data_IF_657561378363
#
_entry.id   IF_657561378363
#
_cell.length_a   1.000
_cell.length_b   1.000
_cell.length_c   1.000
_cell.angle_alpha   90.00
_cell.angle_beta   90.00
_cell.angle_gamma   90.00
#
_symmetry.space_group_name_H-M   'P 1'
#
loop_
_entity.id
_entity.type
_entity.pdbx_description
1 polymer ?
#
# COMPACT_ATOMS: atom_id res chain seq x y z
N UNK A 1 7.13 -14.59 6.72
CA UNK A 1 5.67 -13.97 5.97
C UNK A 1 5.21 -14.54 5.04
N UNK A 2 3.93 -14.90 5.38
CA UNK A 2 3.94 -16.25 4.58
C UNK A 2 2.40 -16.33 4.67
N UNK A 3 1.20 -16.54 3.49
CA UNK A 3 -0.33 -16.42 3.95
C UNK A 3 -0.46 -17.68 4.05
N UNK A 4 -1.09 -18.67 5.65
CA UNK A 4 -1.39 -19.80 5.47
C UNK A 4 -2.95 -20.03 4.81
N UNK A 5 -2.99 -20.89 3.95
CA UNK A 5 -4.13 -21.79 3.50
C UNK A 5 -4.10 -23.32 3.95
N UNK A 6 -4.08 -23.81 5.26
CA UNK A 6 -4.22 -25.17 5.53
C UNK A 6 -5.34 -26.31 4.70
N UNK A 7 -6.56 -25.49 4.66
CA UNK A 7 -7.99 -25.51 3.81
C UNK A 7 -8.46 -25.00 3.02
N UNK A 8 -8.96 -25.08 1.63
CA UNK A 8 -9.42 -24.57 0.82
C UNK A 8 -10.50 -23.13 1.31
N UNK A 9 -11.55 -23.91 2.79
CA UNK A 9 -12.41 -22.53 3.25
C UNK A 9 -11.52 -21.61 3.42
N UNK A 10 -11.56 -20.32 3.65
CA UNK A 10 -10.96 -19.34 4.06
C UNK A 10 -11.03 -18.96 5.69
N UNK A 11 -12.33 -19.04 5.99
CA UNK A 11 -12.56 -19.12 7.54
C UNK A 11 -12.14 -19.95 8.32
N UNK A 12 -12.47 -21.41 7.79
CA UNK A 12 -11.92 -22.50 8.34
C UNK A 12 -9.98 -22.28 8.60
N UNK A 13 -9.27 -22.14 7.50
CA UNK A 13 -7.89 -21.71 7.39
C UNK A 13 -7.68 -20.52 8.58
N UNK A 14 -8.80 -19.98 8.76
CA UNK A 14 -8.23 -19.20 9.84
C UNK A 14 -8.56 -19.98 11.00
N UNK A 15 -9.68 -20.57 11.17
CA UNK A 15 -10.04 -21.04 12.75
C UNK A 15 -8.99 -21.82 13.35
N UNK A 16 -8.23 -22.72 12.19
CA UNK A 16 -7.19 -23.84 12.93
C UNK A 16 -6.04 -23.40 13.42
N UNK A 17 -5.45 -21.65 12.33
CA UNK A 17 -4.18 -20.94 13.16
C UNK A 17 -4.79 -20.99 14.22
N UNK A 18 -3.50 -21.12 15.31
CA UNK A 18 -3.11 -20.89 16.57
C UNK A 18 -2.96 -19.40 16.53
N UNK A 19 -3.55 -18.71 18.22
CA UNK A 19 -3.19 -17.07 18.15
C UNK A 19 -2.04 -15.93 17.02
N UNK A 20 -0.94 -16.72 17.61
CA UNK A 20 0.10 -15.73 17.35
C UNK A 20 0.31 -16.12 16.30
N UNK A 21 0.03 -16.79 14.95
CA UNK A 21 -0.02 -16.96 13.54
C UNK A 21 -1.01 -16.56 13.08
N UNK A 22 -2.32 -16.33 13.38
CA UNK A 22 -3.67 -15.55 13.20
C UNK A 22 -3.42 -14.33 12.83
N UNK A 23 -2.56 -13.99 14.38
CA UNK A 23 -2.06 -12.16 14.44
C UNK A 23 -1.39 -11.86 13.78
N UNK A 24 -0.07 -12.66 13.60
CA UNK A 24 0.38 -12.26 12.14
C UNK A 24 -0.19 -12.50 11.52
N UNK A 25 -0.66 -13.17 10.74
CA UNK A 25 -1.41 -13.51 9.17
C UNK A 25 -1.79 -11.80 8.83
N UNK A 26 -2.96 -11.80 9.75
CA UNK A 26 -3.53 -10.36 9.00
C UNK A 26 -3.01 -8.55 8.95
N UNK A 27 -1.53 -9.08 9.59
CA UNK A 27 -0.45 -7.92 9.20
C UNK A 27 0.36 -8.15 7.61
N UNK A 28 0.17 -9.36 7.65
CA UNK A 28 1.65 -10.05 6.73
C UNK A 28 0.61 -10.01 5.30
N UNK A 29 -0.59 -10.24 5.45
CA UNK A 29 -1.94 -10.25 4.44
C UNK A 29 -1.79 -8.39 3.53
N UNK A 30 -1.76 -7.59 4.74
CA UNK A 30 -1.63 -6.24 4.52
C UNK A 30 -0.88 -5.55 4.03
N UNK A 31 0.63 -6.32 4.03
CA UNK A 31 1.85 -5.98 3.54
C UNK A 31 2.00 -6.90 2.22
N UNK A 32 1.44 -8.07 2.02
CA UNK A 32 1.27 -8.10 0.73
C UNK A 32 0.14 -7.49 -0.20
N UNK A 33 -1.07 -6.69 0.34
CA UNK A 33 -1.74 -6.24 -0.36
C UNK A 33 -0.86 -4.91 -1.01
N UNK A 34 -0.18 -4.13 0.20
CA UNK A 34 0.69 -3.15 -0.66
C UNK A 34 1.82 -3.61 -1.10
N UNK A 35 2.64 -4.83 -1.24
CA UNK A 35 3.49 -5.10 -1.75
C UNK A 35 3.05 -5.07 -3.74
N UNK A 36 1.46 -5.57 -3.59
CA UNK A 36 1.04 -5.85 -4.91
C UNK A 36 0.50 -4.60 -5.43
N UNK A 37 -0.10 -3.88 -5.05
CA UNK A 37 -0.65 -2.19 -5.36
C UNK A 37 0.47 -1.37 -5.73
N UNK A 38 1.15 -0.72 -4.42
CA UNK A 38 1.82 0.46 -4.09
C UNK A 38 3.62 0.40 -4.80
N UNK A 39 3.79 1.12 -5.35
CA UNK A 39 5.25 1.45 -5.94
C UNK A 39 5.94 1.78 -4.97
N UNK A 40 7.33 1.30 -5.23
CA UNK A 40 8.21 1.54 -4.14
C UNK A 40 8.25 0.23 -2.86
N UNK A 41 6.95 -0.30 -2.89
CA UNK A 41 7.20 -1.05 -1.41
C UNK A 41 8.18 -2.04 -1.42
N UNK A 42 8.63 -2.53 -0.52
CA UNK A 42 9.55 -3.68 0.24
C UNK A 42 8.53 -5.30 -0.44
N UNK A 43 9.13 -5.99 -1.24
CA UNK A 43 8.52 -7.17 -0.90
C UNK A 43 7.96 -7.94 -2.36
N UNK A 44 7.88 -6.75 -3.24
CA UNK A 44 7.76 -7.07 -4.75
C UNK A 44 8.01 -8.50 -5.27
N UNK A 45 9.13 -9.04 -4.95
CA UNK A 45 9.57 -10.14 -5.73
C UNK A 45 9.27 -11.31 -4.41
N UNK A 46 8.90 -11.34 -3.29
CA UNK A 46 8.58 -12.82 -2.46
C UNK A 46 7.81 -13.45 -3.07
N UNK A 47 7.94 -15.00 -2.90
CA UNK A 47 6.60 -15.74 -3.76
C UNK A 47 5.03 -15.35 -3.50
N UNK A 48 5.19 -15.07 -2.41
CA UNK A 48 3.82 -14.70 -1.53
C UNK A 48 3.13 -13.97 -2.22
N UNK A 49 4.13 -13.04 -2.87
CA UNK A 49 3.68 -11.86 -3.52
C UNK A 49 2.78 -12.01 -4.93
N UNK A 50 4.03 -12.79 -5.70
CA UNK A 50 3.71 -13.58 -7.00
C UNK A 50 2.79 -14.44 -6.99
N UNK A 51 2.25 -15.30 -5.86
CA UNK A 51 0.88 -16.26 -6.10
C UNK A 51 -0.05 -15.49 -5.98
N UNK A 52 -0.67 -14.02 -5.74
CA UNK A 52 -1.32 -13.35 -5.06
C UNK A 52 -1.63 -12.18 -6.28
N UNK A 53 -0.68 -12.06 -6.98
CA UNK A 53 -0.88 -11.37 -8.52
C UNK A 53 -1.94 -11.48 -9.40
N UNK A 54 -2.49 -10.46 -9.32
CA UNK A 54 -3.77 -10.20 -10.20
C UNK A 54 -5.11 -10.55 -9.24
N UNK A 55 -5.02 -10.48 -8.13
CA UNK A 55 -6.11 -11.46 -7.32
C UNK A 55 -6.34 -10.74 -5.93
N UNK A 56 -5.88 -9.45 -6.11
CA UNK A 56 -5.90 -8.29 -4.62
C UNK A 56 -7.38 -8.40 -4.19
N UNK A 57 -8.72 -8.64 -5.14
CA UNK A 57 -9.82 -8.56 -4.39
C UNK A 57 -9.58 -9.99 -3.68
N UNK A 58 -9.03 -10.80 -4.34
CA UNK A 58 -9.55 -12.47 -3.54
C UNK A 58 -8.78 -12.61 -2.29
N UNK A 59 -7.25 -11.54 -2.02
CA UNK A 59 -6.49 -11.36 -1.46
C UNK A 59 -7.35 -10.57 -0.14
N UNK A 60 -7.94 -9.83 -0.45
CA UNK A 60 -8.99 -8.81 0.52
C UNK A 60 -10.39 -9.84 0.80
N UNK A 61 -10.56 -10.29 0.53
CA UNK A 61 -11.69 -11.49 0.99
C UNK A 61 -11.11 -12.66 1.76
N UNK A 62 -9.69 -12.96 1.36
CA UNK A 62 -9.18 -13.70 2.72
C UNK A 62 -8.56 -13.25 3.42
N UNK A 63 -8.11 -11.82 3.65
CA UNK A 63 -7.54 -10.96 4.58
C UNK A 63 -8.67 -11.01 5.65
N UNK A 64 -10.29 -10.68 5.07
CA UNK A 64 -11.16 -10.14 6.17
C UNK A 64 -11.44 -11.35 6.94
N UNK A 65 -11.33 -12.07 6.29
CA UNK A 65 -11.90 -13.81 6.87
C UNK A 65 -11.02 -14.00 8.40
N UNK A 66 -9.60 -13.99 8.26
CA UNK A 66 -8.28 -13.28 8.88
C UNK A 66 -8.88 -12.92 10.07
N UNK A 67 -9.35 -11.36 9.82
CA UNK A 67 -9.55 -10.48 10.54
C UNK A 67 -10.75 -10.98 11.34
N UNK A 68 -11.89 -11.62 11.35
CA UNK A 68 -13.27 -11.92 11.46
C UNK A 68 -12.74 -13.15 12.63
N UNK A 69 -12.13 -13.74 12.41
CA UNK A 69 -11.72 -15.04 12.87
C UNK A 69 -11.09 -14.55 14.64
N UNK A 70 -9.75 -13.72 14.16
CA UNK A 70 -9.79 -12.71 15.11
C UNK A 70 -9.97 -11.64 16.09
N UNK A 71 -11.20 -11.40 15.57
CA UNK A 71 -11.85 -10.56 16.17
C UNK A 71 -12.80 -11.26 17.02
N UNK A 72 -13.67 -12.38 16.55
CA UNK A 72 -14.09 -13.90 17.04
C UNK A 72 -13.56 -14.03 18.19
N UNK A 73 -12.35 -14.49 18.24
CA UNK A 73 -11.27 -14.70 19.44
C UNK A 73 -11.37 -13.68 21.06
N UNK A 74 -12.22 -12.72 20.59
CA UNK A 74 -11.66 -11.68 21.32
C UNK A 74 -10.72 -10.64 21.35
N UNK A 75 -9.88 -10.22 20.28
CA UNK A 75 -8.81 -9.53 20.39
C UNK A 75 -9.15 -8.60 19.16
N UNK A 76 -8.64 -7.09 19.78
CA UNK A 76 -8.50 -6.10 18.65
C UNK A 76 -7.96 -6.40 17.83
N UNK A 77 -8.78 -5.20 16.52
CA UNK A 77 -7.91 -5.25 15.30
C UNK A 77 -7.53 -4.12 14.32
N UNK A 78 -6.72 -3.94 14.05
CA UNK A 78 -6.07 -2.49 13.34
C UNK A 78 -5.92 -2.52 11.91
N UNK A 79 -5.98 -3.17 11.02
CA UNK A 79 -5.86 -3.92 9.91
C UNK A 79 -6.87 -4.03 9.00
N UNK A 80 -8.27 -3.95 9.27
CA UNK A 80 -9.71 -4.16 8.17
C UNK A 80 -9.92 -2.92 7.58
N UNK A 81 -10.14 -2.20 8.32
CA UNK A 81 -10.15 -1.03 7.44
C UNK A 81 -9.07 -0.56 6.36
N UNK A 82 -7.64 -0.98 6.29
CA UNK A 82 -6.68 -0.69 5.89
C UNK A 82 -6.55 -1.49 4.33
N UNK A 83 -7.13 -2.96 5.35
CA UNK A 83 -7.58 -3.89 4.06
C UNK A 83 -8.46 -3.79 3.26
N UNK A 84 -9.39 -3.05 3.63
CA UNK A 84 -10.98 -2.96 2.93
C UNK A 84 -10.79 -1.45 1.60
N UNK A 85 -9.93 -0.78 2.26
CA UNK A 85 -9.15 0.04 0.99
C UNK A 85 -8.96 -0.38 -0.28
N UNK A 86 -8.23 -1.49 -0.39
CA UNK A 86 -7.17 -2.40 -1.59
C UNK A 86 -8.62 -2.55 -2.53
N UNK A 87 -9.77 -3.17 -2.11
CA UNK A 87 -10.75 -3.69 -3.12
C UNK A 87 -11.96 -3.35 -2.14
N UNK A 88 -12.55 -2.14 -2.24
CA UNK A 88 -13.81 -2.05 -1.61
C UNK A 88 -15.23 -2.53 -1.17
N UNK A 89 -15.47 -2.85 -2.70
CA UNK A 89 -16.76 -3.62 -3.30
C UNK A 89 -16.42 -5.19 -3.48
N UNK A 90 -15.29 -5.25 -3.02
CA UNK A 90 -15.04 -6.84 -2.51
C UNK A 90 -14.81 -7.39 -1.13
N UNK A 91 -14.74 -6.03 -0.25
CA UNK A 91 -14.61 -6.05 1.42
C UNK A 91 -16.09 -6.89 1.95
N UNK A 92 -17.45 -7.30 1.11
CA UNK A 92 -18.46 -7.28 1.68
C UNK A 92 -18.34 -8.89 1.24
N UNK A 93 -18.12 -9.60 0.06
CA UNK A 93 -18.04 -10.90 -0.64
C UNK A 93 -17.86 -11.32 0.13
N UNK A 94 -18.60 -12.90 0.48
CA UNK A 94 -18.06 -13.94 0.76
C UNK A 94 -17.56 -14.57 -0.21
N UNK A 95 -16.29 -15.67 0.11
CA UNK A 95 -15.83 -16.48 -0.47
C UNK A 95 -16.53 -17.49 -1.87
N UNK A 96 -17.39 -17.66 -1.71
CA UNK A 96 -18.56 -18.18 -2.77
C UNK A 96 -18.68 -17.04 -3.48
N UNK A 97 -19.16 -15.64 -3.60
CA UNK A 97 -19.27 -14.45 -4.19
C UNK A 97 -18.15 -14.10 -5.19
N UNK A 98 -17.02 -14.42 -4.37
CA UNK A 98 -15.20 -13.93 -4.84
C UNK A 98 -15.01 -15.13 -5.64
N UNK A 99 -15.72 -16.28 -5.64
CA UNK A 99 -15.16 -17.35 -6.61
C UNK A 99 -16.18 -17.36 -7.64
N UNK A 100 -17.06 -16.90 -7.68
CA UNK A 100 -18.31 -16.55 -8.74
C UNK A 100 -17.44 -15.64 -9.65
N UNK A 101 -17.44 -14.79 -9.21
CA UNK A 101 -17.13 -13.08 -9.89
C UNK A 101 -15.41 -13.56 -10.47
N UNK A 102 -14.33 -14.97 -10.50
CA UNK A 102 -13.41 -15.23 -10.87
C UNK A 102 -12.12 -14.55 -10.66
N UNK A 103 -12.52 -13.93 -8.62
CA UNK A 103 -11.63 -12.97 -8.54
C UNK A 103 -10.76 -13.75 -7.30
N UNK A 104 -10.74 -15.44 -7.25
CA UNK A 104 -10.09 -16.07 -6.44
C UNK A 104 -8.85 -16.75 -7.01
N UNK A 105 -7.58 -16.91 -7.28
CA UNK A 105 -6.53 -17.44 -7.49
C UNK A 105 -6.76 -19.48 -8.13
N UNK A 106 -6.13 -20.33 -8.99
CA UNK A 106 -6.33 -20.78 -9.65
C UNK A 106 -6.42 -22.16 -8.65
N UNK A 107 -5.22 -21.86 -7.52
CA UNK A 107 -4.67 -22.58 -6.03
C UNK A 107 -5.83 -22.64 -5.53
N UNK A 108 -6.83 -22.06 -4.96
CA UNK A 108 -7.12 -22.51 -4.00
C UNK A 108 -8.39 -23.42 -4.27
N UNK A 109 -7.78 -24.46 -3.33
CA UNK A 109 -8.68 -25.67 -3.49
C UNK A 109 -7.95 -26.84 -4.00
N UNK A 110 -6.75 -26.62 -4.22
CA UNK A 110 -4.92 -27.27 -4.76
C UNK A 110 -4.64 -27.89 -3.75
N UNK A 111 -4.75 -29.38 -3.33
CA UNK A 111 -4.50 -30.17 -1.97
C UNK A 111 -3.33 -30.12 -1.73
N UNK A 112 -2.12 -30.36 -2.50
CA UNK A 112 -1.03 -30.46 -2.86
C UNK A 112 -0.30 -29.29 -2.14
N UNK A 113 -1.04 -27.48 -2.31
CA UNK A 113 -0.71 -26.40 -1.80
C UNK A 113 -0.93 -26.94 0.03
N UNK A 114 -2.46 -26.86 0.13
CA UNK A 114 -3.29 -27.21 1.54
C UNK A 114 -2.14 -27.95 2.24
N UNK A 115 -2.10 -29.39 1.73
CA UNK A 115 -0.95 -30.49 2.63
C UNK A 115 0.40 -29.53 2.28
N UNK A 116 1.14 -28.70 2.06
CA UNK A 116 2.26 -28.25 1.98
C UNK A 116 2.55 -27.11 3.21
N UNK A 117 1.03 -26.14 2.89
CA UNK A 117 0.83 -25.74 4.44
C UNK A 117 0.77 -26.05 5.33
N UNK A 118 0.12 -26.98 5.54
CA UNK A 118 -0.36 -27.79 6.81
C UNK A 118 0.98 -28.49 7.54
N UNK A 119 1.78 -28.98 6.66
CA UNK A 119 3.05 -29.76 6.69
C UNK A 119 4.31 -28.54 7.38
N UNK A 120 4.06 -27.60 7.18
CA UNK A 120 4.86 -25.92 7.49
C UNK A 120 4.19 -25.63 8.83
N UNK A 121 2.61 -25.90 9.03
CA UNK A 121 2.41 -25.18 10.43
C UNK A 121 2.50 -26.29 11.31
N UNK A 122 2.45 -27.76 11.40
CA UNK A 122 3.11 -28.84 12.36
C UNK A 122 4.55 -28.65 12.22
N UNK A 123 5.23 -28.26 11.33
CA UNK A 123 7.04 -28.09 11.55
C UNK A 123 6.65 -26.79 12.79
N UNK A 124 6.18 -25.98 12.67
CA UNK A 124 6.46 -24.98 13.56
C UNK A 124 5.70 -25.12 14.70
N UNK A 125 4.73 -25.77 15.25
CA UNK A 125 3.98 -26.48 16.67
C UNK A 125 3.41 -27.49 16.57
N UNK A 126 3.94 -28.34 16.38
CA UNK A 126 3.59 -29.82 16.71
C UNK A 126 2.69 -30.47 17.95
N UNK A 127 2.91 -29.50 18.72
CA UNK A 127 1.75 -30.31 19.68
C UNK A 127 0.42 -29.28 19.13
N UNK A 128 0.27 -27.51 18.78
CA UNK A 128 -0.69 -27.84 18.42
C UNK A 128 -1.23 -27.91 17.41
N UNK A 129 -0.73 -28.55 16.13
CA UNK A 129 -1.21 -28.71 15.01
C UNK A 129 -1.44 -30.55 15.06
N UNK A 130 -0.47 -31.25 15.42
CA UNK A 130 -0.82 -32.60 15.24
C UNK A 130 -2.26 -33.07 15.71
N UNK A 131 -2.79 -32.33 16.60
CA UNK A 131 -4.05 -32.74 16.64
C UNK A 131 -5.68 -32.29 15.61
N UNK A 132 -4.85 -31.36 14.90
CA UNK A 132 -5.42 -30.89 13.88
C UNK A 132 -5.65 -32.07 12.44
N UNK A 133 -4.38 -31.78 12.38
CA UNK A 133 -3.59 -32.37 10.62
C UNK A 133 -3.18 -33.87 11.37
N UNK A 134 -4.20 -34.84 11.73
CA UNK A 134 -4.13 -36.62 11.90
C UNK A 134 -3.15 -37.06 10.99
N UNK A 135 -2.00 -37.43 10.55
CA UNK A 135 -1.05 -37.86 10.02
C UNK A 135 -0.67 -37.35 8.50
N UNK A 136 -0.82 -36.19 8.69
CA UNK A 136 -0.05 -35.15 7.70
C UNK A 136 1.67 -35.41 8.02
N UNK A 137 2.21 -34.99 6.98
CA UNK A 137 3.83 -34.99 6.79
C UNK A 137 3.91 -33.78 7.63
N UNK A 138 5.60 -33.56 8.35
CA UNK A 138 5.82 -32.21 8.94
C UNK A 138 7.20 -31.56 8.43
N UNK A 139 7.37 -32.35 7.40
CA UNK A 139 8.89 -32.00 6.39
C UNK A 139 8.96 -31.52 5.20
N UNK A 140 7.49 -31.11 4.44
CA UNK A 140 7.26 -30.87 3.35
C UNK A 140 7.58 -29.37 3.18
N UNK A 141 8.90 -29.15 1.75
CA UNK A 141 8.46 -27.49 1.99
C UNK A 141 7.39 -27.31 1.30
N UNK A 142 7.08 -25.51 1.08
CA UNK A 142 6.39 -24.81 1.01
C UNK A 142 5.95 -24.87 -0.53
N UNK A 143 4.65 -24.99 -1.01
CA UNK A 143 5.06 -25.25 -2.75
C UNK A 143 3.85 -23.92 -2.82
N UNK A 144 4.43 -22.80 -3.46
CA UNK A 144 4.33 -21.45 -3.51
C UNK A 144 4.24 -21.22 -5.53
N UNK A 145 2.72 -21.34 -5.65
CA UNK A 145 2.54 -21.15 -6.96
C UNK A 145 2.95 -19.95 -7.66
N UNK A 146 2.98 -19.75 -8.90
CA UNK A 146 3.41 -18.85 -9.80
C UNK A 146 1.77 -17.77 -9.90
N UNK A 147 2.30 -16.62 -10.38
CA UNK A 147 0.30 -15.78 -10.61
C UNK A 147 -0.03 -16.47 -11.69
N UNK A 148 -1.42 -16.55 -11.85
CA UNK A 148 -2.45 -16.79 -12.61
C UNK A 148 -2.45 -15.62 -13.54
N UNK A 149 -2.18 -16.84 -14.97
CA UNK A 149 -2.58 -15.62 -16.46
C UNK A 149 -3.90 -15.18 -16.47
N UNK A 150 -4.13 -14.20 -15.69
CA UNK A 150 -4.97 -12.80 -15.71
C UNK A 150 -4.68 -11.60 -16.39
N UNK A 151 -5.73 -11.06 -16.68
CA UNK A 151 -5.26 -9.53 -17.29
C UNK A 151 -5.00 -8.49 -16.34
N UNK A 152 -4.13 -7.29 -16.14
CA UNK A 152 -3.76 -6.44 -15.14
C UNK A 152 -5.28 -5.76 -15.24
N UNK A 153 -5.80 -5.66 -14.06
CA UNK A 153 -7.15 -4.47 -14.10
C UNK A 153 -6.73 -3.36 -14.33
N UNK A 154 -8.02 -2.90 -14.84
CA UNK A 154 -7.64 -1.69 -16.34
C UNK A 154 -7.13 -0.11 -14.68
N UNK A 155 -6.79 0.68 -15.16
CA UNK A 155 -6.69 1.85 -14.48
C UNK A 155 -7.99 2.87 -14.29
N UNK A 156 -8.02 2.38 -12.69
CA UNK A 156 -9.64 3.47 -12.76
C UNK A 156 -9.44 5.11 -13.42
N UNK A 157 -10.48 5.10 -13.83
CA UNK A 157 -11.37 6.58 -14.58
C UNK A 157 -11.28 7.47 -13.28
N UNK A 158 -10.78 8.82 -13.25
CA UNK A 158 -11.11 9.62 -12.79
C UNK A 158 -9.79 11.04 -12.69
N UNK A 159 -9.81 11.66 -11.90
CA UNK A 159 -8.37 12.93 -12.06
C UNK A 159 -7.61 12.42 -11.12
N UNK A 160 -6.29 12.50 -12.00
CA UNK A 160 -5.11 12.23 -11.47
C UNK A 160 -4.63 13.51 -10.61
N UNK A 161 -4.44 13.80 -9.73
CA UNK A 161 -3.69 14.25 -8.36
C UNK A 161 -2.75 13.91 -8.18
N UNK A 162 -1.98 15.02 -7.48
CA UNK A 162 -0.66 14.74 -7.16
C UNK A 162 -1.03 14.86 -5.73
N UNK A 163 -0.06 13.77 -4.66
CA UNK A 163 -0.41 14.22 -3.10
C UNK A 163 0.75 14.44 -2.40
N UNK A 164 1.06 15.34 -1.93
CA UNK A 164 1.93 15.76 -1.14
C UNK A 164 1.87 15.56 -0.05
N UNK A 165 2.53 14.49 0.62
CA UNK A 165 2.47 14.14 2.85
C UNK A 165 3.33 15.02 3.32
N UNK A 166 3.01 15.50 4.07
CA UNK A 166 3.74 16.34 5.41
C UNK A 166 4.27 15.23 6.01
N UNK A 167 5.59 15.50 6.53
CA UNK A 167 6.14 14.08 7.19
C UNK A 167 5.72 14.53 8.89
N UNK A 168 5.44 15.87 9.35
CA UNK A 168 5.37 16.04 10.69
C UNK A 168 4.05 17.32 10.70
N UNK A 169 3.39 17.56 11.80
CA UNK A 169 2.54 18.80 11.81
C UNK A 169 2.59 19.95 11.41
N UNK A 170 4.24 20.44 11.93
CA UNK A 170 4.64 21.27 11.37
C UNK A 170 4.65 22.09 9.92
N UNK A 171 5.00 20.94 9.18
CA UNK A 171 4.92 20.89 7.50
C UNK A 171 3.75 20.81 6.84
N UNK A 172 2.73 20.68 7.91
CA UNK A 172 1.16 20.67 7.44
C UNK A 172 1.44 21.74 7.46
N UNK A 173 1.28 22.64 8.87
CA UNK A 173 1.20 23.59 9.09
C UNK A 173 1.27 24.82 8.28
N UNK A 174 3.10 24.68 7.34
CA UNK A 174 3.60 25.35 6.67
C UNK A 174 3.05 25.37 5.29
N UNK A 175 2.69 24.34 4.77
CA UNK A 175 1.43 24.05 3.99
C UNK A 175 0.68 25.16 3.52
N UNK A 176 0.07 25.23 4.79
CA UNK A 176 -1.16 25.94 4.82
C UNK A 176 -1.26 27.33 5.54
N UNK A 177 0.00 27.81 6.30
CA UNK A 177 -0.14 29.14 6.69
C UNK A 177 0.38 29.91 5.18
N UNK A 178 1.41 29.33 4.34
CA UNK A 178 2.19 29.77 3.27
C UNK A 178 1.65 29.69 1.71
N UNK A 179 0.77 29.20 1.72
CA UNK A 179 -0.05 28.15 0.74
C UNK A 179 0.94 27.82 -0.45
N UNK A 180 0.99 26.85 0.03
CA UNK A 180 2.24 26.28 -1.05
C UNK A 180 2.23 24.44 -0.41
N UNK A 181 3.22 23.66 -1.45
CA UNK A 181 3.49 22.59 -1.23
C UNK A 181 4.60 22.08 -1.20
N UNK A 182 5.18 21.10 -0.76
CA UNK A 182 6.79 21.25 -0.99
C UNK A 182 7.45 19.69 0.02
N UNK A 183 8.86 19.85 -0.14
CA UNK A 183 9.82 18.80 0.08
C UNK A 183 10.38 18.95 0.84
N UNK A 184 10.67 17.94 2.14
CA UNK A 184 12.64 18.41 3.31
C UNK A 184 13.43 18.53 1.86
N UNK A 185 14.87 18.18 3.02
CA UNK A 185 15.79 17.65 2.61
C UNK A 185 16.48 16.12 2.26
N UNK A 186 15.14 15.55 2.56
CA UNK A 186 15.50 14.30 2.39
C UNK A 186 15.94 13.29 1.36
N UNK A 187 15.65 14.02 0.26
CA UNK A 187 17.10 13.92 -0.93
C UNK A 187 18.47 13.78 -0.51
N UNK A 188 18.73 14.58 0.58
CA UNK A 188 20.18 14.93 0.40
C UNK A 188 20.69 15.88 0.38
N UNK A 189 19.43 16.78 -0.77
CA UNK A 189 19.90 18.36 -1.04
C UNK A 189 18.92 19.57 -0.56
N UNK A 190 19.73 20.44 0.08
CA UNK A 190 19.77 21.50 0.95
C UNK A 190 19.82 22.73 0.48
N UNK A 191 20.19 22.68 -0.90
CA UNK A 191 20.23 23.90 -1.76
C UNK A 191 19.31 23.91 -3.20
N UNK A 192 19.44 25.10 -4.31
CA UNK A 192 18.37 25.02 -4.77
C UNK A 192 18.86 23.92 -6.54
N UNK A 193 17.64 23.63 -6.56
CA UNK A 193 17.59 22.15 -7.60
C UNK A 193 17.12 22.61 -9.18
N UNK A 194 16.70 24.37 -8.90
CA UNK A 194 16.37 24.46 -10.77
C UNK A 194 17.20 23.88 -11.62
N UNK A 195 16.20 23.11 -12.78
CA UNK A 195 17.03 22.76 -13.79
C UNK A 195 18.34 21.48 -13.87
N UNK A 196 18.34 20.90 -12.61
CA UNK A 196 19.05 19.86 -12.24
C UNK A 196 18.43 18.56 -12.91
N UNK A 197 19.16 17.79 -13.97
CA UNK A 197 18.21 16.63 -14.13
C UNK A 197 18.62 15.70 -13.31
N UNK A 198 17.75 14.59 -13.29
CA UNK A 198 17.89 13.18 -12.27
C UNK A 198 19.11 12.36 -12.31
N UNK A 199 20.42 12.84 -13.25
CA UNK A 199 21.56 12.15 -12.76
C UNK A 199 22.47 13.01 -12.20
N UNK A 200 22.16 14.61 -12.66
CA UNK A 200 23.14 15.81 -12.12
C UNK A 200 22.16 15.49 -10.26
N UNK A 201 21.12 15.51 -10.17
CA UNK A 201 20.89 15.31 -8.32
C UNK A 201 21.42 14.39 -7.70
N UNK A 202 21.77 12.98 -8.27
CA UNK A 202 22.37 11.84 -7.77
C UNK A 202 23.98 11.85 -7.51
N UNK A 203 24.22 12.73 -8.37
CA UNK A 203 25.64 13.39 -8.29
C UNK A 203 25.82 14.70 -6.77
N UNK A 204 25.14 15.61 -7.15
CA UNK A 204 24.59 15.99 -5.92
C UNK A 204 24.63 16.11 -4.52
N UNK A 205 23.81 15.08 -4.70
CA UNK A 205 23.03 14.10 -3.26
C UNK A 205 24.36 13.67 -2.32
N UNK A 206 25.24 12.59 -3.41
CA UNK A 206 25.99 12.15 -3.05
C UNK A 206 27.62 13.37 -2.03
N UNK A 207 27.62 14.51 -2.88
CA UNK A 207 28.41 15.39 -2.10
C UNK A 207 27.91 16.16 -1.37
N UNK A 208 26.46 16.79 -1.06
CA UNK A 208 26.20 17.23 0.02
C UNK A 208 25.79 15.87 1.23
N UNK A 209 25.58 15.25 0.89
CA UNK A 209 25.08 14.33 2.06
C UNK A 209 25.89 13.24 2.46
N UNK A 210 26.79 12.57 1.16
CA UNK A 210 27.73 11.14 1.46
C UNK A 210 26.95 10.08 1.48
N UNK A 211 25.27 10.10 0.97
CA UNK A 211 24.17 8.95 0.68
C UNK A 211 23.73 9.59 -0.87
N UNK A 212 22.91 8.52 -1.41
CA UNK A 212 22.04 8.46 -2.38
C UNK A 212 20.57 7.56 -1.94
N UNK A 213 20.03 8.48 -1.27
CA UNK A 213 18.58 7.94 -0.84
C UNK A 213 17.50 8.52 -2.25
N UNK A 214 18.15 7.01 -2.89
CA UNK A 214 17.78 7.04 -4.90
C UNK A 214 15.66 7.48 -4.50
N UNK A 215 14.98 6.80 -3.45
CA UNK A 215 13.51 6.92 -3.20
C UNK A 215 13.07 8.55 -3.16
N UNK A 216 14.01 9.15 -2.43
CA UNK A 216 13.47 10.42 -1.73
C UNK A 216 14.07 11.26 -3.55
N UNK A 217 15.38 11.00 -3.78
CA UNK A 217 15.90 11.97 -5.27
C UNK A 217 14.65 11.52 -6.26
N UNK A 218 13.92 10.70 -6.41
CA UNK A 218 13.50 9.96 -7.48
C UNK A 218 11.68 11.12 -7.36
N UNK A 219 11.37 11.52 -6.05
CA UNK A 219 10.48 12.34 -5.78
C UNK A 219 10.70 13.69 -6.09
N UNK A 220 12.10 14.24 -5.56
CA UNK A 220 12.30 15.58 -5.90
C UNK A 220 12.20 15.64 -7.21
N UNK A 221 13.04 14.91 -8.07
CA UNK A 221 12.82 14.91 -9.68
C UNK A 221 11.95 15.18 -10.53
N UNK A 222 10.90 14.46 -10.04
CA UNK A 222 9.27 14.44 -10.24
C UNK A 222 8.30 15.84 -9.52
N UNK A 223 8.85 15.93 -8.27
CA UNK A 223 8.80 17.36 -7.98
C UNK A 223 9.07 18.55 -8.78
N UNK A 224 10.18 18.63 -9.45
CA UNK A 224 11.36 19.49 -10.16
C UNK A 224 10.46 19.41 -11.68
N UNK A 225 10.22 18.67 -12.40
CA UNK A 225 10.48 17.91 -13.84
C UNK A 225 9.00 17.71 -14.15
N UNK A 226 7.95 17.06 -13.16
CA UNK A 226 6.79 16.45 -14.07
C UNK A 226 5.68 17.67 -13.13
N UNK A 227 5.70 18.14 -12.04
CA UNK A 227 5.15 18.78 -11.69
C UNK A 227 4.83 20.08 -12.36
N UNK A 228 3.55 20.94 -12.71
CA UNK A 228 3.81 22.32 -13.28
C UNK A 228 2.23 23.25 -12.82
N UNK A 229 2.77 24.13 -12.73
CA UNK A 229 1.46 25.02 -12.50
C UNK A 229 -0.03 25.00 -13.62
N UNK A 230 -1.06 24.59 -12.58
CA UNK A 230 -2.22 24.25 -13.44
C UNK A 230 -2.71 22.40 -12.76
N UNK A 231 -1.26 21.75 -12.07
CA UNK A 231 -1.48 20.60 -12.16
C UNK A 231 -2.33 20.50 -10.62
N UNK A 232 -2.87 19.57 -9.59
CA UNK A 232 -3.93 19.40 -9.21
C UNK A 232 -3.12 18.76 -8.34
N UNK A 233 -3.28 19.20 -7.11
CA UNK A 233 -2.69 18.64 -5.99
C UNK A 233 -3.55 18.28 -4.58
N UNK A 234 -3.26 17.14 -3.78
CA UNK A 234 -3.78 17.10 -2.42
C UNK A 234 -3.18 16.92 -1.15
N UNK A 235 -3.39 17.76 -0.32
CA UNK A 235 -3.08 17.06 1.26
C UNK A 235 -3.17 16.01 1.82
N UNK A 236 -2.81 15.39 2.90
CA UNK A 236 -3.50 14.85 3.58
C UNK A 236 -3.72 15.44 4.96
N UNK A 237 -4.77 15.55 5.25
CA UNK A 237 -5.41 16.12 6.61
C UNK A 237 -6.24 15.54 7.16
N UNK A 238 -6.62 15.41 8.73
CA UNK A 238 -7.53 15.03 9.95
C UNK A 238 -6.95 13.77 9.78
N UNK A 239 -5.41 13.68 10.23
CA UNK A 239 -4.91 12.53 10.63
C UNK A 239 -5.12 11.60 9.36
N UNK A 240 -5.36 11.60 8.13
CA UNK A 240 -5.55 11.30 6.69
C UNK A 240 -6.31 10.81 5.90
N UNK A 241 -7.76 10.89 7.25
CA UNK A 241 -9.27 10.65 6.96
C UNK A 241 -9.69 11.85 5.98
N UNK A 242 -9.35 12.65 5.67
CA UNK A 242 -9.45 13.48 4.13
C UNK A 242 -8.44 14.11 3.36
N UNK A 243 -9.03 14.58 2.14
CA UNK A 243 -7.45 15.40 1.66
C UNK A 243 -7.82 16.80 1.73
N UNK A 244 -7.55 17.89 1.41
CA UNK A 244 -7.14 19.23 1.18
C UNK A 244 -6.93 18.88 0.00
N UNK A 245 -7.73 19.72 -1.56
CA UNK A 245 -7.65 19.92 -2.64
C UNK A 245 -7.08 21.02 -2.58
N UNK A 246 -6.22 21.21 -3.96
CA UNK A 246 -6.11 22.16 -4.45
C UNK A 246 -5.33 22.54 -5.88
N UNK A 247 -4.60 23.20 -6.50
CA UNK A 247 -3.82 23.52 -7.58
C UNK A 247 -2.71 24.53 -7.66
N UNK A 248 -1.64 23.42 -7.94
CA UNK A 248 0.03 24.33 -8.54
C UNK A 248 -0.35 25.89 -8.51
N UNK A 249 0.26 26.58 -8.50
CA UNK A 249 -0.06 27.88 -8.66
C UNK A 249 1.23 28.84 -9.34
N UNK A 250 2.34 28.32 -9.34
CA UNK A 250 3.25 28.61 -9.60
C UNK A 250 4.91 28.06 -9.86
N UNK A 251 5.78 28.04 -9.90
CA UNK A 251 7.10 26.99 -10.69
C UNK A 251 7.93 27.25 -8.98
N UNK A 252 8.80 25.96 -9.20
CA UNK A 252 9.18 25.69 -8.02
C UNK A 252 10.33 26.88 -7.66
N UNK A 253 9.99 26.92 -6.47
CA UNK A 253 11.23 27.66 -5.53
C UNK A 253 12.01 27.11 -4.54
N UNK A 254 13.09 27.16 -4.46
CA UNK A 254 14.05 27.21 -2.92
C UNK A 254 14.02 28.00 -2.02
N UNK A 255 13.56 28.24 -0.62
CA UNK A 255 13.64 28.63 0.53
C UNK A 255 14.31 27.95 1.56
N UNK A 256 15.64 27.62 1.29
CA UNK A 256 16.61 26.86 2.19
C UNK A 256 16.48 26.92 3.72
N UNK A 257 15.67 28.40 4.24
CA UNK A 257 15.80 28.44 6.03
C UNK A 257 14.16 27.62 6.36
N UNK A 258 13.61 27.60 5.84
CA UNK A 258 12.19 27.27 5.95
C UNK A 258 12.16 25.52 6.24
N UNK A 259 10.85 24.78 6.66
CA UNK A 259 10.49 23.50 6.92
C UNK A 259 10.35 22.62 5.43
N UNK A 260 9.96 23.60 4.54
CA UNK A 260 9.93 22.75 3.35
C UNK A 260 10.50 23.15 2.02
N UNK A 261 11.92 23.38 2.23
CA UNK A 261 12.94 24.30 1.33
C UNK A 261 12.38 23.94 -0.55
N UNK A 262 12.17 22.93 -0.55
CA UNK A 262 11.54 22.39 -2.36
C UNK A 262 10.20 23.00 -2.30
N UNK A 263 9.61 23.63 -2.82
CA UNK A 263 8.40 24.05 -2.62
C UNK A 263 7.79 24.63 -4.14
N UNK A 264 6.74 24.97 -4.13
CA UNK A 264 5.68 25.12 -5.29
C UNK A 264 4.21 25.92 -4.62
N UNK A 265 4.07 27.16 -4.89
CA UNK A 265 2.96 27.77 -4.54
C UNK A 265 1.36 26.98 -4.72
N UNK A 266 0.83 26.89 -4.01
CA UNK A 266 -0.86 26.65 -3.82
C UNK A 266 -1.84 27.05 -3.58
N UNK A 267 -2.94 26.80 -4.24
CA UNK A 267 -4.11 27.46 -4.04
C UNK A 267 -4.69 26.29 -3.47
N UNK A 268 -5.64 26.34 -2.19
CA UNK A 268 -6.38 25.51 -1.59
C UNK A 268 -7.90 25.79 -1.72
N UNK A 269 -8.61 24.90 -1.99
CA UNK A 269 -10.28 25.01 -2.28
C UNK A 269 -10.97 24.17 -1.85
N UNK A 270 -10.71 22.84 -1.92
CA UNK A 270 -12.13 22.15 -0.79
C UNK A 270 -11.27 20.97 -0.11
N UNK A 271 -12.02 20.19 1.12
CA UNK A 271 -11.42 18.80 1.36
C UNK A 271 -12.65 17.80 0.93
N UNK A 272 -12.45 16.65 0.37
CA UNK A 272 -12.80 15.65 0.03
C UNK A 272 -12.65 14.34 1.36
N UNK A 273 -12.97 13.30 1.03
CA UNK A 273 -12.99 12.22 2.02
C UNK A 273 -12.17 11.66 1.10
N UNK A 274 -10.98 10.72 2.34
CA UNK A 274 -10.49 9.23 1.49
C UNK A 274 -10.68 8.78 0.81
N UNK A 275 -12.09 8.61 0.94
CA UNK A 275 -12.80 7.26 0.01
C UNK A 275 -12.83 8.26 -1.33
N UNK A 276 -12.78 9.20 -1.93
CA UNK A 276 -12.83 9.60 -3.40
C UNK A 276 -11.27 9.38 -4.33
N UNK A 277 -10.32 8.80 -3.38
CA UNK A 277 -9.27 7.98 -3.87
C UNK A 277 -9.40 6.85 -4.50
N UNK A 278 -9.09 6.80 -5.99
CA UNK A 278 -9.78 5.36 -6.42
C UNK A 278 -7.96 4.10 -6.56
N UNK A 279 -8.16 3.23 -6.07
CA UNK A 279 -8.62 2.76 -4.70
C UNK A 279 -8.44 3.54 -3.68
N UNK A 280 -8.86 3.40 -2.46
CA UNK A 280 -8.55 4.70 -1.25
C UNK A 280 -6.88 4.02 -0.72
N UNK A 281 -6.54 3.00 -1.03
CA UNK A 281 -5.57 2.29 -0.35
C UNK A 281 -4.04 2.90 -1.15
N UNK A 282 -4.38 3.43 -2.77
CA UNK A 282 -3.39 4.10 -3.11
C UNK A 282 -2.64 5.26 -2.01
N UNK A 283 -3.40 6.13 -1.02
CA UNK A 283 -3.23 6.87 -0.16
C UNK A 283 -2.47 6.46 1.05
N UNK A 284 -2.24 4.97 1.23
CA UNK A 284 -1.36 4.09 2.34
C UNK A 284 0.39 4.69 1.47
N UNK A 285 0.72 4.57 0.42
CA UNK A 285 1.93 5.01 -0.18
C UNK A 285 2.75 5.52 0.78
N UNK A 286 3.27 5.22 1.52
CA UNK A 286 4.28 5.85 1.67
C UNK A 286 5.69 7.31 1.40
N UNK A 287 5.32 7.49 0.55
CA UNK A 287 6.12 8.24 -0.51
C UNK A 287 5.65 9.80 0.29
N UNK A 288 6.73 10.55 0.38
CA UNK A 288 6.10 12.53 0.83
C UNK A 288 5.70 12.94 -0.40
N UNK A 289 5.66 12.68 -1.96
CA UNK A 289 5.01 12.75 -3.54
C UNK A 289 4.70 11.29 -4.31
N UNK A 290 3.77 11.54 -4.48
CA UNK A 290 3.17 10.40 -5.08
C UNK A 290 1.88 10.85 -6.27
N UNK A 291 0.81 9.74 -7.09
CA UNK A 291 0.20 10.35 -7.70
C UNK A 291 -1.36 9.51 -7.44
N UNK A 292 -2.18 9.97 -7.41
CA UNK A 292 -3.60 9.16 -6.82
C UNK A 292 -4.58 9.53 -8.19
N UNK A 293 -5.38 8.86 -8.28
CA UNK A 293 -6.39 9.02 -9.01
C UNK A 293 -7.90 9.14 -7.56
N UNK A 294 -8.02 10.74 -8.41
CA UNK A 294 -9.54 10.81 -7.65
C UNK A 294 -10.93 10.85 -8.34
N UNK A 295 -12.00 10.54 -7.92
CA UNK A 295 -13.37 10.16 -8.66
C UNK A 295 -13.96 11.68 -8.96
N UNK A 296 -13.85 12.03 -10.21
CA UNK A 296 -14.03 13.22 -11.18
C UNK A 296 -15.33 13.89 -10.36
N UNK A 297 -16.56 13.14 -9.99
CA UNK A 297 -17.76 13.91 -8.94
C UNK A 297 -17.54 14.20 -7.57
N UNK A 298 -16.25 14.30 -7.57
CA UNK A 298 -15.89 14.91 -5.62
C UNK A 298 -14.75 16.16 -6.38
N UNK A 299 -13.93 16.41 -7.43
CA UNK A 299 -12.87 16.76 -8.44
C UNK A 299 -13.38 18.52 -8.56
N UNK A 300 -14.52 18.11 -9.52
CA UNK A 300 -15.13 18.93 -10.46
C UNK A 300 -16.37 19.52 -9.65
#
# INVERSE_FOLDING_TARGET
>A
MQTFLPVADFTESARLLDNPRLGKQRVECLQVLRALELPDYGWANHPVVAMWRGHTAGLVVYSLAMVRVWRERGFADTTETLITEFAPDAAAMTQAEAAAAGLLPSWVGDEELHLSHRSNLLAKDPDFYRPRFPGDPDDLPYKWPGSDDVPPSPAPEGVGVWVVRPRAHNELGACLAAGVIGLGTQSGIDVDATGLSPEELRVLSKELSGRRPAKDLRQLSAFLDEMAPGDRVALPIEHGAGLLLGEVVGDYLFQGRELLPHRRPARWERVVPRSAALPPATLQDPRALFRVVLDAAVVD
#
